data_IF_654767244992
#
_entry.id   IF_654767244992
#
_cell.length_a   1.000
_cell.length_b   1.000
_cell.length_c   1.000
_cell.angle_alpha   90.00
_cell.angle_beta   90.00
_cell.angle_gamma   90.00
#
_symmetry.space_group_name_H-M   'P 1'
#
loop_
_entity.id
_entity.type
_entity.pdbx_description
1 polymer ?
#
# COMPACT_ATOMS: atom_id res chain seq x y z
N UNK A 1 -27.73 -2.04 7.62
CA UNK A 1 -27.38 -3.58 7.91
C UNK A 1 -27.16 -4.43 6.60
N UNK A 2 -27.91 -4.36 5.41
CA UNK A 2 -28.41 -5.54 4.25
C UNK A 2 -27.39 -5.39 3.66
N UNK A 3 -26.04 -4.52 2.83
CA UNK A 3 -24.97 -4.56 2.44
C UNK A 3 -23.75 -5.71 3.16
N UNK A 4 -23.66 -5.23 4.44
CA UNK A 4 -22.82 -6.46 4.78
C UNK A 4 -23.05 -7.51 5.12
N UNK A 5 -24.52 -7.45 5.28
CA UNK A 5 -24.90 -9.28 5.70
C UNK A 5 -24.71 -9.92 4.03
N UNK A 6 -25.43 -9.19 3.00
CA UNK A 6 -25.01 -9.66 2.11
C UNK A 6 -23.74 -10.35 1.58
N UNK A 7 -22.61 -8.81 1.56
CA UNK A 7 -21.02 -9.31 0.63
C UNK A 7 -20.46 -10.80 1.95
N UNK A 8 -20.87 -10.21 3.14
CA UNK A 8 -20.41 -11.44 3.90
C UNK A 8 -21.12 -12.54 4.28
N UNK A 9 -20.72 -13.57 3.94
CA UNK A 9 -20.57 -15.09 4.49
C UNK A 9 -21.15 -15.68 5.69
N UNK A 10 -19.76 -15.23 6.51
CA UNK A 10 -19.52 -14.98 7.68
C UNK A 10 -20.22 -14.13 8.32
N UNK A 11 -21.32 -14.65 9.48
CA UNK A 11 -21.85 -13.43 10.19
C UNK A 11 -21.25 -12.92 11.25
N UNK A 12 -19.70 -13.58 12.20
CA UNK A 12 -19.42 -13.14 12.55
C UNK A 12 -18.08 -11.78 12.36
N UNK A 13 -18.15 -11.44 11.07
CA UNK A 13 -17.24 -10.63 10.06
C UNK A 13 -17.67 -9.44 10.19
N UNK A 14 -19.70 -9.69 10.38
CA UNK A 14 -19.91 -8.14 10.75
C UNK A 14 -19.21 -7.53 11.54
N UNK A 15 -19.47 -8.12 12.88
CA UNK A 15 -19.15 -7.05 13.99
C UNK A 15 -17.24 -6.99 13.62
N UNK A 16 -16.55 -7.46 13.28
CA UNK A 16 -15.02 -7.32 13.16
C UNK A 16 -15.37 -6.06 11.80
N UNK A 17 -15.96 -6.17 10.81
CA UNK A 17 -15.77 -4.63 9.99
C UNK A 17 -16.10 -3.45 10.37
N UNK A 18 -17.28 -3.47 11.54
CA UNK A 18 -17.77 -2.06 11.91
C UNK A 18 -17.03 -1.73 13.50
N UNK A 19 -16.82 -3.11 14.29
CA UNK A 19 -16.06 -2.89 15.01
C UNK A 19 -14.10 -2.12 15.25
N UNK A 20 -13.78 -3.36 14.26
CA UNK A 20 -12.06 -3.26 14.22
C UNK A 20 -11.40 -2.14 13.07
N UNK A 21 -12.53 -2.42 11.88
CA UNK A 21 -11.76 -2.26 10.67
C UNK A 21 -12.65 -0.84 10.10
N UNK A 22 -13.62 -0.27 10.75
CA UNK A 22 -13.67 0.94 10.28
C UNK A 22 -13.27 1.91 10.89
N UNK A 23 -12.95 1.82 12.55
CA UNK A 23 -12.39 2.90 13.44
C UNK A 23 -10.53 2.92 12.54
N UNK A 24 -9.88 2.00 12.77
CA UNK A 24 -9.10 1.41 12.09
C UNK A 24 -8.63 2.65 10.47
N UNK A 25 -9.66 2.99 9.79
CA UNK A 25 -9.95 3.62 8.78
C UNK A 25 -9.67 4.96 9.39
N UNK A 26 -10.84 5.36 9.95
CA UNK A 26 -11.22 6.49 10.16
C UNK A 26 -10.37 8.19 9.84
N UNK A 27 -8.54 7.86 10.42
CA UNK A 27 -7.99 8.45 9.53
C UNK A 27 -7.53 8.56 8.04
N UNK A 28 -8.01 7.47 7.64
CA UNK A 28 -7.25 6.68 5.97
C UNK A 28 -8.59 7.68 5.00
N UNK A 29 -8.66 8.99 4.42
CA UNK A 29 -9.26 9.37 3.81
C UNK A 29 -9.68 8.45 2.41
N UNK A 30 -8.82 7.46 2.36
CA UNK A 30 -8.27 6.48 0.81
C UNK A 30 -7.48 5.16 1.02
N UNK A 31 -7.40 4.52 0.22
CA UNK A 31 -6.43 3.09 0.02
C UNK A 31 -6.52 2.88 1.36
N UNK A 32 -7.53 1.73 1.50
CA UNK A 32 -7.63 0.87 2.46
C UNK A 32 -6.68 -0.81 2.35
N UNK A 33 -6.55 -0.75 0.82
CA UNK A 33 -6.04 -1.89 1.14
C UNK A 33 -4.49 -1.42 0.19
N UNK A 34 -3.78 -2.61 0.19
CA UNK A 34 -2.68 -2.61 -0.64
C UNK A 34 -2.48 -4.16 -1.40
N UNK A 35 -1.88 -4.00 -2.75
CA UNK A 35 -1.68 -4.99 -3.27
C UNK A 35 -0.23 -5.01 -4.02
N UNK A 36 0.25 -6.36 -3.54
CA UNK A 36 1.76 -6.34 -4.46
C UNK A 36 1.76 -7.50 -5.50
N UNK A 37 1.99 -7.40 -6.92
CA UNK A 37 2.58 -8.41 -7.58
C UNK A 37 3.35 -9.64 -7.12
N UNK A 38 3.26 -10.86 -7.31
CA UNK A 38 3.53 -12.28 -6.38
C UNK A 38 4.17 -12.76 -7.72
N UNK A 39 5.32 -13.74 -7.78
CA UNK A 39 5.51 -14.93 -9.20
C UNK A 39 4.37 -15.59 -9.52
N UNK A 40 4.28 -16.09 -10.79
CA UNK A 40 2.91 -17.02 -10.91
C UNK A 40 2.93 -17.73 -10.13
N UNK A 41 1.61 -18.59 -9.96
CA UNK A 41 1.78 -19.85 -9.41
C UNK A 41 2.79 -20.99 -9.94
N UNK A 42 3.16 -21.47 -9.10
CA UNK A 42 4.18 -22.50 -9.32
C UNK A 42 3.48 -24.08 -9.64
N UNK A 43 3.98 -25.14 -10.56
CA UNK A 43 3.20 -26.48 -10.60
C UNK A 43 1.59 -26.69 -11.49
N UNK A 44 0.88 -25.36 -11.96
CA UNK A 44 -0.13 -25.95 -12.53
C UNK A 44 -0.59 -24.92 -13.87
N UNK A 45 -0.61 -23.90 -13.78
CA UNK A 45 -1.30 -23.14 -14.98
C UNK A 45 -0.62 -21.97 -15.62
N UNK A 46 0.62 -21.64 -14.39
CA UNK A 46 1.37 -20.33 -14.18
C UNK A 46 0.57 -19.15 -13.93
N UNK A 47 -0.26 -19.14 -13.43
CA UNK A 47 -1.43 -17.82 -13.56
C UNK A 47 -0.79 -16.84 -12.50
N UNK A 48 -1.16 -15.28 -13.07
CA UNK A 48 -0.85 -14.56 -12.24
C UNK A 48 -1.03 -13.95 -11.43
N UNK A 49 -0.53 -13.89 -9.83
CA UNK A 49 -0.62 -14.36 -9.14
C UNK A 49 -0.64 -13.01 -8.29
N UNK A 50 -1.04 -12.09 -7.44
CA UNK A 50 -0.92 -10.92 -6.34
C UNK A 50 -2.00 -11.31 -4.54
N UNK A 51 -0.93 -10.80 -3.98
CA UNK A 51 -1.34 -10.34 -2.79
C UNK A 51 -1.89 -8.91 -2.11
N UNK A 52 -2.81 -8.93 -1.79
CA UNK A 52 -3.97 -8.30 -1.04
C UNK A 52 -3.55 -7.99 0.13
N UNK A 53 -3.51 -6.81 1.28
CA UNK A 53 -3.56 -6.71 2.37
C UNK A 53 -4.20 -5.27 2.43
N UNK A 54 -5.26 -5.53 3.93
CA UNK A 54 -5.71 -4.35 4.48
C UNK A 54 -4.44 -3.73 5.42
N UNK A 55 -4.45 -2.14 5.49
CA UNK A 55 -3.04 -1.55 6.17
C UNK A 55 -3.23 -1.81 7.16
N UNK A 56 -2.13 -1.14 8.34
CA UNK A 56 -2.43 -1.73 9.67
C UNK A 56 -2.79 -3.16 10.22
N UNK A 57 -2.69 -3.76 9.36
CA UNK A 57 -2.96 -4.94 10.22
C UNK A 57 -1.61 -6.11 10.70
N UNK A 58 -2.14 -6.32 11.88
CA UNK A 58 -0.77 -7.15 12.67
C UNK A 58 0.04 -8.08 12.54
N UNK A 59 0.19 -8.84 10.52
CA UNK A 59 1.27 -9.16 10.22
C UNK A 59 2.14 -8.69 10.12
N UNK A 60 3.64 -9.29 9.73
CA UNK A 60 4.44 -8.79 9.13
C UNK A 60 4.63 -8.27 7.92
N UNK A 61 5.44 -7.55 7.99
CA UNK A 61 4.97 -6.59 6.63
C UNK A 61 5.99 -6.87 5.37
N UNK A 62 4.77 -7.00 4.21
CA UNK A 62 5.48 -7.67 2.97
C UNK A 62 6.59 -6.98 2.66
N UNK A 63 7.55 -7.66 1.94
CA UNK A 63 8.84 -6.93 1.14
C UNK A 63 8.21 -6.10 0.03
N UNK A 64 8.69 -4.92 0.27
CA UNK A 64 8.26 -4.13 -0.84
C UNK A 64 9.63 -3.68 -1.83
N UNK A 65 9.63 -3.21 -2.97
CA UNK A 65 10.39 -2.38 -3.72
C UNK A 65 10.90 -0.88 -3.02
N UNK A 66 11.80 -0.77 -2.74
CA UNK A 66 12.40 0.06 -2.33
C UNK A 66 12.97 1.01 -3.06
N UNK A 67 12.94 2.45 -2.72
CA UNK A 67 12.77 3.35 -4.01
C UNK A 67 14.22 3.55 -3.45
N UNK A 68 15.50 4.07 -4.83
CA UNK A 68 16.85 4.37 -4.18
C UNK A 68 16.80 5.39 -3.32
N UNK A 69 18.05 5.36 -2.67
CA UNK A 69 18.32 6.07 -1.85
C UNK A 69 18.62 7.39 -2.28
N UNK A 70 18.52 8.70 -1.59
CA UNK A 70 19.24 9.83 -1.55
C UNK A 70 20.51 10.15 -2.60
N UNK A 71 21.80 9.26 -1.94
CA UNK A 71 22.52 9.17 -1.86
C UNK A 71 23.54 8.55 -3.68
N UNK A 72 22.52 8.09 -3.89
CA UNK A 72 22.82 7.35 -5.10
C UNK A 72 23.37 8.65 -5.92
N UNK A 73 24.26 8.63 -6.94
CA UNK A 73 24.55 9.65 -7.96
C UNK A 73 23.87 10.53 -9.07
N UNK A 74 23.03 9.77 -9.12
CA UNK A 74 21.38 10.38 -9.98
C UNK A 74 20.89 11.46 -8.97
N UNK A 75 20.93 11.09 -7.90
CA UNK A 75 19.83 11.63 -6.97
C UNK A 75 20.26 12.81 -6.34
N UNK A 76 21.91 13.07 -5.93
CA UNK A 76 22.70 13.85 -5.42
C UNK A 76 22.72 14.63 -7.12
N UNK A 77 22.88 14.64 -8.39
CA UNK A 77 22.74 15.51 -9.03
C UNK A 77 21.39 16.46 -9.51
N UNK A 78 20.27 15.53 -8.93
CA UNK A 78 19.38 16.22 -9.00
C UNK A 78 19.00 16.78 -8.40
N UNK A 79 19.43 16.60 -6.90
CA UNK A 79 19.54 17.18 -5.70
C UNK A 79 19.82 18.85 -6.16
N UNK A 80 21.63 18.67 -6.52
CA UNK A 80 22.54 19.72 -6.60
C UNK A 80 21.45 20.60 -7.86
N UNK A 81 20.76 20.13 -8.65
CA UNK A 81 20.21 20.77 -10.07
C UNK A 81 18.96 21.47 -9.36
N UNK A 82 18.21 20.93 -8.66
CA UNK A 82 17.41 21.38 -7.86
C UNK A 82 17.28 22.99 -7.21
N UNK A 83 18.44 22.94 -6.09
CA UNK A 83 19.08 23.96 -5.43
C UNK A 83 19.48 25.05 -6.34
N UNK A 84 20.39 24.50 -7.29
CA UNK A 84 20.73 25.81 -8.13
C UNK A 84 19.47 26.83 -8.75
N UNK A 85 18.72 25.78 -9.48
CA UNK A 85 17.64 26.33 -9.90
C UNK A 85 16.94 27.27 -9.01
N UNK A 86 16.32 26.49 -7.72
CA UNK A 86 16.27 27.96 -6.73
C UNK A 86 16.79 28.95 -6.23
N UNK A 87 18.34 29.05 -5.98
CA UNK A 87 18.72 30.14 -6.48
C UNK A 87 19.03 30.73 -7.24
N UNK A 88 18.91 30.42 -8.46
CA UNK A 88 18.37 31.18 -9.71
C UNK A 88 17.31 31.90 -9.58
N UNK A 89 16.17 31.23 -8.89
CA UNK A 89 14.61 31.81 -8.92
C UNK A 89 14.22 32.66 -7.72
N UNK A 90 15.13 33.39 -6.93
CA UNK A 90 15.09 34.05 -6.00
C UNK A 90 15.31 35.18 -6.48
N UNK A 91 14.83 36.46 -5.82
CA UNK A 91 15.20 37.33 -5.90
C UNK A 91 16.30 38.30 -7.02
#
# INVERSE_FOLDING_TARGET
MRMADFWLTEKDLVHKLFKVLAPRFQPHPGSYTRMLHIPSRDCLDRAKMAVIELKGNPFPPLIRPRRDSEKTLLNQLLKGCREDAQRAAGP
#
